data_IF_236663612354
#
_entry.id   IF_236663612354
#
_cell.length_a   1.000
_cell.length_b   1.000
_cell.length_c   1.000
_cell.angle_alpha   90.00
_cell.angle_beta   90.00
_cell.angle_gamma   90.00
#
_symmetry.space_group_name_H-M   'P 1'
#
loop_
_entity.id
_entity.type
_entity.pdbx_description
1 polymer ?
#
# COMPACT_ATOMS: atom_id res chain seq x y z
N UNK A 1 2.28 -33.94 -55.70
CA UNK A 1 2.46 -34.20 -54.41
C UNK A 1 1.31 -33.44 -53.93
N UNK A 2 0.05 -33.99 -53.28
CA UNK A 2 -1.57 -34.07 -53.23
C UNK A 2 -1.60 -32.48 -51.82
N UNK A 3 -2.11 -31.49 -52.04
CA UNK A 3 -2.43 -30.77 -51.42
C UNK A 3 -2.47 -30.94 -49.91
N UNK A 4 -3.18 -32.42 -49.59
CA UNK A 4 -3.57 -32.61 -48.12
C UNK A 4 -2.23 -32.72 -47.42
N UNK A 5 -0.89 -33.30 -48.01
CA UNK A 5 0.27 -33.19 -47.50
C UNK A 5 0.53 -32.53 -46.22
N UNK A 6 0.28 -30.68 -47.48
CA UNK A 6 1.02 -29.52 -46.79
C UNK A 6 0.13 -28.88 -45.97
N UNK A 7 -1.30 -29.53 -45.98
CA UNK A 7 -2.40 -28.72 -44.86
C UNK A 7 -2.03 -29.48 -43.89
N UNK A 8 -2.20 -31.09 -43.84
CA UNK A 8 -1.50 -31.48 -42.47
C UNK A 8 -0.53 -31.38 -42.04
N UNK A 9 1.09 -31.05 -42.77
CA UNK A 9 1.73 -30.41 -41.88
C UNK A 9 1.70 -29.38 -41.11
N UNK A 10 0.97 -28.28 -41.96
CA UNK A 10 0.55 -27.11 -41.03
C UNK A 10 -0.23 -27.31 -39.92
N UNK A 11 -1.26 -27.79 -40.25
CA UNK A 11 -2.05 -28.33 -39.11
C UNK A 11 -0.81 -29.22 -37.84
N UNK A 12 0.03 -29.95 -38.15
CA UNK A 12 0.87 -30.56 -37.17
C UNK A 12 1.92 -29.74 -36.47
N UNK A 13 1.92 -28.48 -37.06
CA UNK A 13 2.71 -27.58 -36.91
C UNK A 13 2.42 -26.87 -36.14
N UNK A 14 0.88 -26.54 -35.97
CA UNK A 14 -0.10 -25.20 -35.30
C UNK A 14 -0.11 -26.32 -34.67
N UNK A 15 -0.63 -27.83 -34.32
CA UNK A 15 -0.33 -28.57 -33.20
C UNK A 15 0.67 -28.59 -32.05
N UNK A 16 1.64 -28.77 -32.77
CA UNK A 16 2.99 -28.73 -32.41
C UNK A 16 3.54 -27.48 -31.20
N UNK A 17 3.36 -25.95 -31.78
CA UNK A 17 2.97 -25.08 -31.33
C UNK A 17 2.50 -24.78 -30.15
N UNK A 18 0.72 -25.47 -30.29
CA UNK A 18 -0.22 -25.66 -29.67
C UNK A 18 -0.06 -26.28 -28.49
N UNK A 19 0.67 -27.66 -28.15
CA UNK A 19 1.01 -28.45 -27.81
C UNK A 19 2.07 -27.85 -26.59
N UNK A 20 3.32 -27.11 -27.20
CA UNK A 20 4.22 -26.42 -26.28
C UNK A 20 3.32 -25.27 -25.41
N UNK A 21 2.43 -24.26 -26.12
CA UNK A 21 1.93 -23.63 -25.20
C UNK A 21 0.85 -24.11 -23.50
N UNK A 22 0.12 -25.53 -24.24
CA UNK A 22 -0.83 -26.52 -23.37
C UNK A 22 0.55 -27.45 -22.53
N UNK A 23 1.58 -27.58 -22.64
CA UNK A 23 2.28 -27.69 -21.77
C UNK A 23 2.99 -27.42 -20.66
N UNK A 24 2.88 -26.14 -20.70
CA UNK A 24 3.03 -25.37 -19.75
C UNK A 24 2.07 -25.07 -18.56
N UNK A 25 1.01 -25.28 -18.78
CA UNK A 25 -0.18 -25.27 -18.11
C UNK A 25 -0.45 -26.58 -17.25
N UNK A 26 0.29 -27.64 -17.05
CA UNK A 26 0.41 -29.06 -16.56
C UNK A 26 1.50 -29.16 -16.07
N UNK A 27 3.49 -28.59 -16.31
CA UNK A 27 4.05 -28.34 -15.57
C UNK A 27 3.29 -28.04 -13.45
N UNK A 28 3.99 -28.84 -12.52
CA UNK A 28 4.22 -28.66 -11.50
C UNK A 28 5.57 -27.36 -11.30
N UNK A 29 4.55 -26.56 -11.36
CA UNK A 29 5.35 -25.02 -11.29
C UNK A 29 5.62 -25.61 -10.00
N UNK A 30 7.04 -25.12 -9.82
CA UNK A 30 7.83 -25.13 -8.60
C UNK A 30 7.04 -23.96 -7.72
N UNK A 31 6.44 -24.85 -6.30
CA UNK A 31 5.83 -23.36 -5.37
C UNK A 31 6.61 -22.38 -5.11
N UNK A 32 7.79 -22.38 -5.35
CA UNK A 32 8.52 -20.94 -5.56
C UNK A 32 8.40 -19.82 -6.66
N UNK A 33 7.34 -19.26 -6.30
CA UNK A 33 6.44 -18.32 -7.10
C UNK A 33 7.63 -17.11 -7.35
N UNK A 34 8.46 -16.66 -6.68
CA UNK A 34 10.07 -16.33 -6.94
C UNK A 34 10.83 -16.72 -8.66
N UNK A 35 10.63 -17.97 -8.78
CA UNK A 35 11.38 -18.40 -9.74
C UNK A 35 10.80 -17.57 -11.26
N UNK A 36 11.83 -18.00 -12.56
CA UNK A 36 11.65 -16.97 -13.64
C UNK A 36 10.47 -17.02 -14.27
N UNK A 37 10.47 -18.40 -14.42
CA UNK A 37 9.48 -19.10 -15.11
C UNK A 37 7.65 -18.17 -15.06
N UNK A 38 7.74 -18.08 -13.26
CA UNK A 38 6.19 -17.63 -13.27
C UNK A 38 6.84 -15.88 -13.08
N UNK A 39 7.82 -15.46 -12.43
CA UNK A 39 7.63 -13.62 -12.86
C UNK A 39 7.38 -13.88 -14.57
N UNK A 40 7.62 -14.38 -15.15
CA UNK A 40 7.14 -14.42 -16.89
C UNK A 40 5.61 -14.56 -16.94
N UNK A 41 5.48 -15.51 -16.33
CA UNK A 41 3.93 -16.12 -16.11
C UNK A 41 3.17 -14.44 -15.67
N UNK A 42 3.35 -13.93 -14.59
CA UNK A 42 2.68 -12.76 -14.03
C UNK A 42 3.13 -11.57 -15.22
N UNK A 43 4.16 -11.51 -15.70
CA UNK A 43 4.43 -10.34 -16.43
C UNK A 43 3.38 -10.61 -17.85
N UNK A 44 3.45 -11.56 -18.01
CA UNK A 44 2.11 -12.25 -19.65
C UNK A 44 1.05 -11.85 -19.33
N UNK A 45 0.56 -12.09 -17.98
CA UNK A 45 -0.90 -12.00 -17.24
C UNK A 45 -1.22 -10.04 -17.07
N UNK A 46 -0.02 -9.57 -16.77
CA UNK A 46 -0.52 -8.60 -16.36
C UNK A 46 -0.38 -7.08 -18.08
N UNK A 47 0.38 -7.88 -18.73
CA UNK A 47 0.34 -7.40 -19.73
C UNK A 47 -0.75 -7.54 -20.99
N UNK A 48 -1.11 -8.78 -20.99
CA UNK A 48 -2.68 -9.14 -21.66
C UNK A 48 -3.74 -8.76 -20.60
N UNK A 49 -4.00 -8.33 -19.41
CA UNK A 49 -5.15 -7.38 -18.85
C UNK A 49 -4.57 -6.48 -19.28
N UNK A 50 -3.84 -5.36 -19.32
CA UNK A 50 -3.86 -4.00 -19.49
C UNK A 50 -4.22 -4.09 -21.07
N UNK A 51 -3.97 -4.84 -22.41
CA UNK A 51 -3.90 -4.61 -23.26
C UNK A 51 -5.57 -4.82 -23.43
N UNK A 52 -5.98 -5.58 -22.58
CA UNK A 52 -7.89 -5.81 -23.13
C UNK A 52 -8.40 -4.62 -22.16
N UNK A 53 -8.03 -4.15 -21.14
CA UNK A 53 -8.52 -2.84 -20.46
C UNK A 53 -8.20 -1.63 -21.47
N UNK A 54 -7.65 -1.63 -22.08
CA UNK A 54 -7.03 -0.58 -22.90
C UNK A 54 -7.95 -0.21 -24.23
N UNK A 55 -8.18 -1.69 -24.26
CA UNK A 55 -9.23 -1.89 -25.50
C UNK A 55 -10.79 -1.45 -25.37
N UNK A 56 -11.01 -2.19 -24.11
CA UNK A 56 -12.23 -1.49 -23.54
C UNK A 56 -11.93 -0.15 -23.00
N UNK A 57 -11.70 0.40 -22.92
CA UNK A 57 -11.66 2.21 -22.21
C UNK A 57 -11.52 2.82 -23.78
N UNK A 58 -11.07 2.59 -24.93
CA UNK A 58 -10.92 3.17 -26.04
C UNK A 58 -12.39 3.16 -26.66
N UNK A 59 -12.86 1.99 -26.30
CA UNK A 59 -14.07 1.92 -26.86
C UNK A 59 -15.21 2.54 -26.41
N UNK A 60 -15.26 2.34 -24.75
CA UNK A 60 -16.35 3.09 -24.07
C UNK A 60 -15.66 4.81 -23.59
N UNK A 61 -15.62 5.66 -24.69
CA UNK A 61 -15.61 7.27 -24.46
C UNK A 61 -16.45 8.15 -23.34
N UNK A 62 -16.72 7.48 -22.63
CA UNK A 62 -18.01 8.35 -21.32
C UNK A 62 -17.61 7.80 -20.14
N UNK A 63 -16.45 6.97 -20.04
CA UNK A 63 -16.26 5.70 -19.05
C UNK A 63 -15.34 7.07 -17.77
N UNK A 64 -16.00 6.90 -16.65
CA UNK A 64 -14.83 8.23 -15.53
C UNK A 64 -13.53 7.69 -15.64
N UNK A 65 -13.17 6.56 -15.79
CA UNK A 65 -11.82 5.92 -15.47
C UNK A 65 -11.12 7.06 -16.63
N UNK A 66 -11.41 6.40 -18.02
CA UNK A 66 -11.34 7.89 -19.34
C UNK A 66 -10.86 9.26 -18.83
N UNK A 67 -11.85 9.89 -18.18
CA UNK A 67 -11.60 10.95 -17.65
C UNK A 67 -10.87 11.53 -16.63
N UNK A 68 -10.98 10.19 -15.53
CA UNK A 68 -9.56 10.92 -14.76
C UNK A 68 -8.43 10.50 -15.14
N UNK A 69 -8.24 9.43 -16.38
CA UNK A 69 -6.73 9.22 -17.22
C UNK A 69 -6.23 10.74 -17.84
N UNK A 70 -7.58 11.48 -18.63
CA UNK A 70 -7.20 12.32 -19.35
C UNK A 70 -7.14 13.79 -18.30
N UNK A 71 -7.63 13.45 -17.14
CA UNK A 71 -6.96 14.90 -16.08
C UNK A 71 -5.78 14.18 -15.55
N UNK A 72 -5.01 12.76 -15.70
CA UNK A 72 -4.06 12.76 -14.75
C UNK A 72 -2.82 13.26 -16.29
N UNK A 73 -2.97 12.39 -17.47
CA UNK A 73 -1.93 12.82 -18.59
C UNK A 73 -2.25 13.81 -18.91
N UNK A 74 -3.31 15.37 -19.18
CA UNK A 74 -3.70 16.10 -19.91
C UNK A 74 -3.82 16.23 -21.05
N UNK A 75 -3.99 15.06 -21.72
CA UNK A 75 -4.52 14.33 -23.04
C UNK A 75 -6.05 14.40 -23.08
N UNK A 76 -6.95 14.99 -23.95
CA UNK A 76 -7.91 15.36 -24.27
C UNK A 76 -7.98 14.34 -25.81
N UNK A 77 -7.77 13.30 -25.89
CA UNK A 77 -7.87 12.76 -27.52
C UNK A 77 -7.25 10.99 -27.09
N UNK A 78 -7.27 10.27 -28.12
CA UNK A 78 -6.82 9.03 -28.19
C UNK A 78 -5.50 8.51 -27.64
N UNK A 79 -5.53 7.38 -26.79
CA UNK A 79 -3.97 6.73 -26.67
C UNK A 79 -3.44 6.40 -26.93
N UNK A 80 -2.54 6.09 -27.43
CA UNK A 80 -1.53 5.02 -28.01
C UNK A 80 -1.56 4.56 -27.15
N UNK A 81 -1.85 2.57 -27.41
CA UNK A 81 -1.53 1.61 -26.94
C UNK A 81 -0.36 1.70 -26.68
N UNK A 82 0.83 1.44 -27.32
CA UNK A 82 2.18 1.43 -27.10
C UNK A 82 3.35 2.28 -26.23
N UNK A 83 2.38 3.09 -25.60
CA UNK A 83 3.09 4.49 -24.41
C UNK A 83 2.73 3.48 -23.37
N UNK A 84 1.73 2.76 -22.91
CA UNK A 84 1.37 2.21 -22.00
C UNK A 84 2.92 1.06 -21.15
N UNK A 85 3.05 1.08 -20.60
CA UNK A 85 3.89 0.46 -19.94
C UNK A 85 3.98 0.24 -18.09
N UNK A 86 4.32 -1.21 -18.46
CA UNK A 86 4.32 -2.25 -16.96
C UNK A 86 5.72 -1.44 -15.77
N UNK A 87 5.09 -0.90 -14.67
CA UNK A 87 6.85 -0.89 -13.97
C UNK A 87 7.44 -2.39 -13.81
N UNK A 88 8.32 -2.41 -13.15
CA UNK A 88 9.22 -3.58 -12.65
C UNK A 88 8.12 -4.15 -11.34
N UNK A 89 8.16 -5.37 -10.98
CA UNK A 89 7.21 -6.05 -10.27
C UNK A 89 7.65 -5.50 -8.91
N UNK A 90 7.06 -5.05 -8.30
CA UNK A 90 6.75 -5.06 -6.39
C UNK A 90 6.13 -6.20 -5.80
N UNK A 91 6.93 -6.28 -4.75
CA UNK A 91 6.38 -7.33 -3.53
C UNK A 91 4.51 -6.53 -3.08
N UNK A 92 3.67 -7.42 -3.07
CA UNK A 92 2.22 -6.80 -2.33
C UNK A 92 2.13 -7.90 -1.20
N UNK A 93 1.67 -6.94 0.14
CA UNK A 93 1.21 -7.45 1.31
C UNK A 93 0.07 -6.93 1.41
N UNK A 94 -0.98 -7.90 2.04
CA UNK A 94 -2.08 -7.64 2.72
C UNK A 94 -2.31 -8.08 3.48
N UNK A 95 -1.86 -7.55 4.33
CA UNK A 95 -1.81 -7.10 6.09
C UNK A 95 -2.56 -7.04 7.00
N UNK A 96 -2.82 -7.97 8.06
CA UNK A 96 -4.11 -8.10 9.19
C UNK A 96 -5.37 -9.06 8.33
N UNK A 97 -4.83 -9.92 7.61
CA UNK A 97 -5.89 -10.69 6.49
C UNK A 97 -6.24 -11.38 8.04
N UNK A 98 -7.22 -11.21 8.70
CA UNK A 98 -7.60 -12.22 9.51
C UNK A 98 -8.86 -13.70 8.61
N UNK A 99 -8.23 -14.61 9.25
CA UNK A 99 -9.30 -15.55 8.46
C UNK A 99 -10.57 -15.93 9.38
N UNK A 100 -11.40 -16.01 8.82
CA UNK A 100 -12.71 -16.20 9.13
C UNK A 100 -14.01 -17.09 8.85
N UNK A 101 -14.62 -18.21 9.22
CA UNK A 101 -15.73 -19.26 8.93
C UNK A 101 -16.72 -18.42 8.66
N UNK A 102 -17.57 -18.61 7.85
CA UNK A 102 -18.81 -18.20 7.33
C UNK A 102 -19.71 -19.43 7.46
N UNK A 103 -20.35 -18.40 8.50
CA UNK A 103 -22.08 -19.21 8.87
C UNK A 103 -23.12 -18.99 8.45
N UNK A 104 -24.47 -19.38 8.63
CA UNK A 104 -25.63 -18.82 8.13
C UNK A 104 -26.33 -18.55 9.40
N UNK A 105 -27.03 -17.29 9.59
CA UNK A 105 -27.88 -16.53 10.52
C UNK A 105 -29.32 -17.10 10.31
N UNK A 106 -30.23 -17.48 11.98
CA UNK A 106 -31.30 -17.48 11.59
C UNK A 106 -32.48 -16.54 10.48
N UNK A 107 -31.80 -15.22 10.07
CA UNK A 107 -32.39 -14.56 9.16
C UNK A 107 -31.58 -14.66 7.59
N UNK A 108 -31.61 -16.25 7.44
CA UNK A 108 -30.88 -16.64 6.22
C UNK A 108 -29.68 -15.87 5.99
N UNK A 109 -29.03 -14.71 6.69
CA UNK A 109 -27.51 -13.56 6.25
C UNK A 109 -26.48 -14.47 6.31
N UNK A 110 -25.45 -14.76 5.59
CA UNK A 110 -24.27 -14.97 5.87
C UNK A 110 -23.77 -14.18 7.10
N UNK A 111 -22.91 -14.64 7.95
CA UNK A 111 -21.86 -13.82 9.20
C UNK A 111 -20.56 -14.45 8.93
N UNK A 112 -19.31 -13.61 9.85
CA UNK A 112 -18.37 -14.47 9.93
C UNK A 112 -17.89 -14.36 11.21
N UNK A 113 -17.12 -15.91 11.65
CA UNK A 113 -16.88 -16.34 12.93
C UNK A 113 -15.15 -16.07 12.89
N UNK A 114 -14.68 -15.49 13.88
CA UNK A 114 -13.02 -15.82 14.17
C UNK A 114 -13.25 -16.71 14.95
N UNK A 115 -11.93 -17.83 14.82
CA UNK A 115 -11.56 -18.89 15.61
C UNK A 115 -11.24 -18.06 17.04
N UNK A 116 -11.34 -18.78 18.50
CA UNK A 116 -10.30 -18.42 19.58
C UNK A 116 -9.27 -18.38 19.45
N UNK A 117 -8.41 -19.44 18.68
CA UNK A 117 -7.12 -19.48 18.31
C UNK A 117 -6.32 -18.18 18.11
N UNK A 118 -7.06 -17.75 16.76
CA UNK A 118 -6.76 -16.79 15.87
C UNK A 118 -7.16 -15.49 17.18
N UNK A 119 -7.98 -15.26 17.84
CA UNK A 119 -7.87 -14.36 18.30
C UNK A 119 -6.77 -14.25 19.40
N UNK A 120 -6.44 -14.64 20.28
CA UNK A 120 -5.70 -14.90 21.17
C UNK A 120 -3.97 -14.44 20.13
N UNK A 121 -3.79 -15.39 18.83
CA UNK A 121 -2.66 -14.84 18.33
C UNK A 121 -2.66 -13.12 18.34
N UNK A 122 -3.91 -12.45 17.61
CA UNK A 122 -4.12 -11.18 17.33
C UNK A 122 -3.62 -9.87 18.27
N UNK A 123 -4.26 -10.87 20.06
CA UNK A 123 -3.99 -9.68 21.34
C UNK A 123 -2.42 -10.09 21.20
N UNK A 124 -1.87 -10.95 21.09
CA UNK A 124 -0.54 -10.76 21.33
C UNK A 124 0.79 -10.10 20.07
N UNK A 125 -0.15 -10.40 18.76
CA UNK A 125 1.05 -9.20 17.97
C UNK A 125 1.32 -7.83 18.16
N UNK A 126 2.95 -7.63 18.26
CA UNK A 126 3.70 -7.09 18.52
C UNK A 126 5.02 -6.33 17.34
N UNK A 127 4.41 -5.39 17.20
CA UNK A 127 4.86 -4.68 15.84
C UNK A 127 6.61 -3.82 16.45
N UNK A 128 7.36 -3.86 16.00
CA UNK A 128 8.69 -2.62 16.29
C UNK A 128 9.70 -2.52 14.83
N UNK A 129 8.94 -2.71 13.85
CA UNK A 129 9.43 -2.67 12.42
C UNK A 129 8.26 -3.11 11.53
N UNK A 130 7.96 -2.68 9.93
CA UNK A 130 7.39 -3.11 9.02
C UNK A 130 7.61 -4.79 8.92
N UNK A 131 9.33 -5.66 8.78
CA UNK A 131 9.28 -6.71 9.15
C UNK A 131 8.80 -7.46 9.75
N UNK A 132 8.60 -6.93 10.90
CA UNK A 132 7.48 -8.04 12.21
C UNK A 132 6.45 -8.00 11.78
N UNK A 133 5.35 -6.83 11.05
CA UNK A 133 4.52 -6.70 10.49
C UNK A 133 4.16 -7.66 9.35
N UNK A 134 5.23 -7.67 8.34
CA UNK A 134 5.14 -8.51 6.84
C UNK A 134 5.14 -10.06 7.10
N UNK A 135 5.71 -10.40 8.27
CA UNK A 135 6.30 -11.63 8.24
C UNK A 135 4.89 -12.18 9.48
N UNK A 136 4.05 -11.99 9.91
CA UNK A 136 2.81 -12.71 10.81
C UNK A 136 2.51 -13.71 9.53
N UNK A 137 1.38 -14.45 10.37
CA UNK A 137 0.68 -15.79 9.92
C UNK A 137 -0.60 -14.85 9.06
N UNK A 138 -0.89 -13.58 9.07
CA UNK A 138 -2.03 -12.89 8.82
C UNK A 138 -2.34 -12.00 7.94
N UNK A 139 -0.80 -12.65 6.76
CA UNK A 139 -0.44 -11.79 5.77
C UNK A 139 -0.38 -12.38 4.52
N UNK A 140 -1.13 -12.06 3.44
CA UNK A 140 -1.52 -12.51 2.06
C UNK A 140 -0.39 -11.81 0.82
N UNK A 141 0.70 -12.84 0.37
CA UNK A 141 1.40 -11.95 -0.51
C UNK A 141 0.70 -12.00 -1.90
N UNK A 142 1.08 -11.09 -2.73
CA UNK A 142 1.29 -10.94 -4.24
C UNK A 142 2.21 -10.52 -4.78
N UNK A 143 2.15 -9.66 -5.52
CA UNK A 143 2.57 -8.79 -6.91
C UNK A 143 1.94 -7.53 -7.12
N UNK A 144 3.08 -6.10 -6.70
CA UNK A 144 2.18 -5.05 -8.03
C UNK A 144 3.06 -4.42 -9.02
N UNK A 145 1.94 -4.29 -9.43
CA UNK A 145 2.46 -2.96 -10.78
C UNK A 145 2.02 -1.95 -11.36
N UNK A 146 2.80 -0.84 -11.43
CA UNK A 146 2.34 0.46 -11.69
C UNK A 146 1.72 0.34 -13.20
N UNK A 147 1.07 1.00 -13.46
CA UNK A 147 0.54 1.20 -14.87
C UNK A 147 1.38 2.89 -15.38
N UNK A 148 2.16 2.92 -16.38
CA UNK A 148 2.59 4.08 -17.14
C UNK A 148 2.34 4.48 -18.40
N UNK A 149 1.78 5.83 -18.46
CA UNK A 149 1.30 6.61 -19.99
C UNK A 149 2.74 7.73 -20.40
N UNK A 150 3.27 7.14 -21.39
CA UNK A 150 4.85 7.89 -21.27
C UNK A 150 5.45 8.42 -20.20
N UNK A 151 5.80 7.66 -19.17
CA UNK A 151 6.12 8.22 -17.89
C UNK A 151 5.48 8.50 -16.95
N UNK A 152 4.06 8.67 -17.28
CA UNK A 152 3.24 9.44 -15.77
C UNK A 152 2.68 8.36 -15.57
N UNK A 153 2.60 8.22 -14.12
CA UNK A 153 1.84 6.65 -13.26
C UNK A 153 0.71 6.93 -13.72
N UNK A 154 -0.36 5.83 -14.03
CA UNK A 154 -2.01 6.46 -14.43
C UNK A 154 -2.59 4.92 -13.68
N UNK A 155 -1.88 3.96 -12.92
CA UNK A 155 -2.79 2.84 -12.38
C UNK A 155 -1.92 2.26 -11.80
N UNK A 156 -2.79 0.93 -11.04
CA UNK A 156 -1.69 -0.02 -10.56
C UNK A 156 -2.69 -2.19 -11.27
N UNK A 157 -1.81 -2.76 -11.21
CA UNK A 157 -2.26 -4.01 -10.82
C UNK A 157 -2.15 -4.45 -9.39
N UNK A 158 -2.66 -5.44 -9.00
CA UNK A 158 -2.58 -6.31 -8.08
C UNK A 158 -2.96 -7.60 -8.28
N UNK A 159 -1.96 -8.07 -8.24
CA UNK A 159 -1.89 -9.99 -8.68
C UNK A 159 -1.29 -10.90 -7.50
N UNK A 160 -2.14 -11.74 -7.59
CA UNK A 160 -2.05 -13.05 -6.68
C UNK A 160 -2.46 -14.13 -7.20
N UNK A 161 -1.69 -15.27 -5.84
CA UNK A 161 -1.78 -16.50 -6.81
C UNK A 161 -3.30 -17.00 -6.42
N UNK A 162 -3.76 -17.78 -7.57
CA UNK A 162 -5.43 -18.29 -6.79
C UNK A 162 -5.26 -19.33 -6.80
N UNK A 163 -5.06 -20.32 -5.56
CA UNK A 163 -4.98 -21.92 -5.31
C UNK A 163 -6.02 -22.60 -5.92
N UNK A 164 -7.21 -22.23 -5.83
CA UNK A 164 -8.49 -22.78 -6.31
C UNK A 164 -8.17 -22.79 -7.90
N UNK A 165 -7.81 -21.72 -9.02
CA UNK A 165 -7.54 -21.70 -10.02
C UNK A 165 -6.03 -22.70 -10.56
N UNK A 166 -5.20 -22.67 -9.91
CA UNK A 166 -3.89 -23.02 -9.54
C UNK A 166 -3.03 -22.21 -10.78
N UNK A 167 -3.42 -20.91 -10.51
CA UNK A 167 -2.64 -19.59 -11.82
C UNK A 167 -2.77 -18.76 -10.82
N UNK A 168 -1.86 -17.43 -11.39
CA UNK A 168 -1.79 -15.94 -11.47
C UNK A 168 -3.41 -15.42 -11.45
N UNK A 169 -4.06 -14.55 -10.98
CA UNK A 169 -5.25 -13.79 -11.36
C UNK A 169 -4.81 -12.38 -11.07
N UNK A 170 -4.90 -11.03 -11.66
CA UNK A 170 -5.34 -9.58 -11.32
C UNK A 170 -6.87 -9.73 -10.68
N UNK A 171 -6.34 -9.80 -8.94
CA UNK A 171 -7.40 -9.18 -8.30
C UNK A 171 -7.92 -8.10 -8.60
N UNK A 172 -6.83 -6.81 -8.55
CA UNK A 172 -7.39 -5.51 -8.73
C UNK A 172 -6.53 -5.16 -9.90
N UNK A 173 -7.03 -3.86 -10.31
CA UNK A 173 -6.94 -3.21 -12.05
C UNK A 173 -7.31 -1.66 -11.86
N UNK A 174 -6.74 -0.90 -11.14
CA UNK A 174 -7.18 0.43 -11.19
C UNK A 174 -6.67 1.16 -12.25
N UNK A 175 -7.23 2.28 -12.79
CA UNK A 175 -6.77 3.23 -14.12
C UNK A 175 -7.54 4.52 -13.38
N UNK A 176 -6.71 5.79 -14.15
CA UNK A 176 -6.90 7.05 -13.91
C UNK A 176 -6.92 7.50 -12.07
N UNK A 177 -6.00 6.88 -11.74
CA UNK A 177 -5.38 6.82 -10.53
C UNK A 177 -3.94 6.51 -10.42
N UNK A 178 -3.36 8.10 -10.25
CA UNK A 178 -1.76 7.76 -10.47
C UNK A 178 -1.30 7.81 -8.79
N UNK A 179 -2.13 8.16 -8.09
CA UNK A 179 -1.28 8.01 -6.62
C UNK A 179 -0.41 6.70 -5.42
N UNK A 180 -0.88 5.95 -6.33
CA UNK A 180 -0.33 4.93 -5.65
C UNK A 180 1.40 4.67 -6.93
N UNK A 181 1.77 5.32 -7.85
CA UNK A 181 2.56 5.41 -8.69
C UNK A 181 3.63 6.58 -8.14
N UNK A 182 3.12 7.69 -7.81
CA UNK A 182 3.36 8.94 -7.02
C UNK A 182 3.77 8.36 -5.82
N UNK A 183 3.47 7.52 -5.22
CA UNK A 183 3.98 6.87 -4.00
C UNK A 183 5.15 6.31 -3.93
N UNK A 184 5.10 5.66 -4.73
CA UNK A 184 6.47 4.58 -5.08
C UNK A 184 7.54 5.57 -5.94
N UNK A 185 7.50 6.61 -6.75
CA UNK A 185 8.29 7.46 -7.25
C UNK A 185 9.47 8.32 -6.19
N UNK A 186 8.04 8.44 -5.42
CA UNK A 186 8.47 9.64 -3.87
C UNK A 186 9.57 8.80 -3.37
N UNK A 187 9.20 7.43 -3.11
CA UNK A 187 9.62 6.75 -1.98
C UNK A 187 11.15 6.58 -2.26
N UNK A 188 11.19 6.00 -3.79
CA UNK A 188 12.20 5.39 -4.79
C UNK A 188 13.17 6.64 -4.66
N UNK A 189 12.66 7.83 -5.50
CA UNK A 189 13.71 9.35 -5.03
C UNK A 189 14.10 9.42 -3.74
N UNK A 190 13.48 9.38 -2.47
CA UNK A 190 14.07 9.71 -1.27
C UNK A 190 14.95 8.34 -0.94
N UNK A 191 14.96 7.12 -1.24
CA UNK A 191 16.18 6.36 -1.04
C UNK A 191 17.32 6.64 -1.83
N UNK A 192 16.80 6.82 -3.51
CA UNK A 192 18.12 7.27 -3.62
C UNK A 192 18.73 8.43 -3.66
N UNK A 193 18.11 9.40 -2.89
CA UNK A 193 18.83 10.64 -2.20
C UNK A 193 19.65 10.24 -1.17
N UNK A 194 19.48 9.39 -0.56
CA UNK A 194 19.89 8.98 0.74
C UNK A 194 21.09 7.42 0.07
N UNK A 195 21.64 7.46 -1.21
CA UNK A 195 22.80 6.27 -1.70
C UNK A 195 21.92 5.03 -1.48
N UNK A 196 20.60 4.61 -1.00
CA UNK A 196 20.17 3.16 -0.92
C UNK A 196 19.43 2.86 -2.11
N UNK A 197 19.52 1.05 -1.93
CA UNK A 197 18.92 0.57 -3.52
C UNK A 197 17.40 0.68 -2.92
N UNK A 198 16.91 0.79 -3.68
CA UNK A 198 15.35 0.47 -3.73
C UNK A 198 14.79 -0.79 -3.57
N UNK A 199 14.31 -1.19 -1.96
CA UNK A 199 13.48 -2.29 -1.87
C UNK A 199 11.93 -2.22 -1.50
N UNK A 200 11.30 -1.30 -2.38
CA UNK A 200 10.09 -0.21 -1.76
C UNK A 200 9.24 -1.83 -2.27
N UNK A 201 8.27 -2.28 -1.44
CA UNK A 201 7.01 -3.11 -0.97
C UNK A 201 5.23 -2.42 -1.03
N UNK A 202 4.42 -2.71 -1.67
CA UNK A 202 3.25 -2.27 -1.70
C UNK A 202 2.35 -3.18 -0.54
N UNK A 203 1.59 -2.26 0.77
CA UNK A 203 1.17 -2.81 1.46
C UNK A 203 -0.15 -2.39 1.40
N UNK A 204 -1.20 -2.93 1.54
CA UNK A 204 -2.59 -2.96 1.82
C UNK A 204 -2.76 -3.72 3.52
N UNK A 205 -3.29 -2.56 4.33
CA UNK A 205 -3.77 -2.82 5.54
C UNK A 205 -5.14 -3.32 6.14
N UNK A 206 -5.52 -4.13 5.07
CA UNK A 206 -7.31 -4.27 5.34
C UNK A 206 -8.10 -2.58 5.27
N UNK A 207 -7.49 -1.97 4.73
CA UNK A 207 -7.96 -0.44 4.52
C UNK A 207 -8.29 0.15 3.37
N UNK A 208 -9.13 1.00 3.01
CA UNK A 208 -9.63 1.71 1.48
C UNK A 208 -8.23 1.96 1.13
N UNK A 209 -7.18 2.45 1.25
CA UNK A 209 -5.74 2.74 1.48
C UNK A 209 -4.59 1.65 0.81
N UNK A 210 -3.64 2.57 0.02
CA UNK A 210 -2.43 1.57 -0.41
C UNK A 210 -1.19 2.55 -0.03
N UNK A 211 0.00 1.62 0.30
CA UNK A 211 1.39 2.22 0.97
C UNK A 211 2.18 1.60 0.25
N UNK A 212 3.05 2.99 -0.13
CA UNK A 212 4.24 2.52 -0.28
C UNK A 212 5.04 2.15 0.66
N UNK A 213 6.19 1.45 1.21
CA UNK A 213 7.28 1.05 2.25
C UNK A 213 8.45 0.57 1.80
N UNK A 214 9.26 1.30 2.41
CA UNK A 214 10.94 0.62 2.25
C UNK A 214 11.09 -0.28 3.56
N UNK A 215 12.52 -0.96 3.58
CA UNK A 215 12.90 -1.52 3.91
C UNK A 215 13.52 -0.88 5.50
N UNK A 216 14.26 0.41 5.19
CA UNK A 216 14.78 0.92 6.24
C UNK A 216 13.34 1.86 7.55
N UNK A 217 11.97 1.16 7.58
CA UNK A 217 11.41 1.66 8.09
C UNK A 217 10.55 2.84 7.49
N UNK A 218 10.71 2.97 6.16
CA UNK A 218 9.57 4.66 5.86
C UNK A 218 8.48 4.35 5.07
N UNK A 219 7.58 5.17 5.16
CA UNK A 219 6.27 4.47 4.19
C UNK A 219 5.87 6.12 3.89
N UNK A 220 5.06 5.83 2.87
CA UNK A 220 4.11 6.69 2.27
C UNK A 220 3.01 6.03 1.68
N UNK A 221 1.74 7.20 2.17
CA UNK A 221 0.06 6.97 1.65
C UNK A 221 -0.13 7.14 0.26
N UNK A 222 -0.74 6.40 -0.49
CA UNK A 222 -1.45 6.79 -1.95
C UNK A 222 -2.51 7.59 -1.67
N UNK A 223 -2.61 8.76 -2.21
CA UNK A 223 -4.09 9.49 -2.58
C UNK A 223 -4.66 9.91 -1.65
N UNK A 224 -4.01 10.19 -0.33
CA UNK A 224 -4.03 11.00 0.95
C UNK A 224 -3.95 12.39 0.56
N UNK A 225 -5.01 13.06 0.25
CA UNK A 225 -4.85 14.64 -0.38
C UNK A 225 -4.57 15.26 1.35
N UNK A 226 -3.73 16.35 1.44
CA UNK A 226 -2.95 17.26 2.00
C UNK A 226 -1.60 16.56 2.20
N UNK A 227 -1.90 15.09 2.40
CA UNK A 227 -0.50 14.02 2.37
C UNK A 227 0.70 14.22 1.54
N UNK A 228 0.29 14.23 0.44
CA UNK A 228 1.07 14.01 -1.14
C UNK A 228 2.42 14.46 -1.25
N UNK A 229 2.88 14.36 -0.05
CA UNK A 229 4.49 15.28 -0.22
C UNK A 229 4.94 14.59 1.38
N UNK A 230 4.26 13.58 2.38
CA UNK A 230 4.74 13.03 3.50
C UNK A 230 5.31 11.79 3.44
N UNK A 231 6.65 11.35 4.02
CA UNK A 231 6.99 10.18 4.55
C UNK A 231 7.64 10.39 5.45
N UNK A 232 7.07 9.17 6.21
CA UNK A 232 6.85 8.95 7.59
C UNK A 232 7.90 8.03 8.12
N UNK A 233 8.16 8.01 9.17
CA UNK A 233 9.39 6.80 9.36
C UNK A 233 8.37 5.77 10.47
N UNK A 234 8.53 4.26 10.41
CA UNK A 234 7.62 3.47 11.34
C UNK A 234 7.48 3.57 12.96
N UNK A 235 8.21 4.44 13.43
CA UNK A 235 8.13 4.59 14.65
C UNK A 235 7.02 5.36 14.79
N UNK A 236 6.60 6.69 13.93
CA UNK A 236 5.76 7.88 13.99
C UNK A 236 3.97 6.69 14.26
N UNK A 237 4.02 5.67 13.17
CA UNK A 237 2.76 4.98 13.40
C UNK A 237 2.79 3.58 14.35
N UNK A 238 3.90 3.19 14.73
CA UNK A 238 4.18 2.22 15.60
C UNK A 238 2.66 1.62 16.39
N UNK A 239 2.28 2.64 17.26
CA UNK A 239 1.24 2.51 18.02
C UNK A 239 -0.04 2.23 17.47
N UNK A 240 -0.56 2.81 17.15
CA UNK A 240 -1.69 2.64 15.37
C UNK A 240 -1.59 1.33 14.83
N UNK A 241 -0.11 1.12 14.40
CA UNK A 241 -0.18 -0.38 14.01
C UNK A 241 0.11 -1.11 14.95
N UNK A 242 0.17 -1.46 15.71
CA UNK A 242 -0.18 -2.49 16.89
C UNK A 242 -1.53 -2.67 17.61
N UNK A 243 -2.66 -1.12 17.38
CA UNK A 243 -3.27 -1.27 17.53
C UNK A 243 -4.62 -1.97 16.26
N UNK A 244 -4.22 -1.72 15.20
CA UNK A 244 -4.65 -2.01 14.18
C UNK A 244 -4.98 -4.12 14.36
N UNK A 245 -4.72 -4.40 14.21
CA UNK A 245 -5.19 -6.02 14.28
C UNK A 245 -6.25 -5.83 15.08
N UNK A 246 -6.82 -5.68 16.21
CA UNK A 246 -7.12 -5.67 17.12
C UNK A 246 -8.81 -4.42 17.19
N UNK A 247 -8.38 -3.89 16.11
CA UNK A 247 -9.71 -3.01 15.83
C UNK A 247 -10.31 -3.42 14.29
N UNK A 248 -9.86 -4.41 13.80
CA UNK A 248 -9.94 -5.11 12.71
C UNK A 248 -11.19 -6.02 13.22
N UNK A 249 -10.24 -6.79 14.21
CA UNK A 249 -10.88 -8.05 14.91
C UNK A 249 -12.39 -8.07 15.48
N UNK A 250 -12.44 -6.63 15.84
CA UNK A 250 -13.58 -6.02 16.51
C UNK A 250 -14.57 -5.37 16.10
N UNK A 251 -14.04 -5.09 14.66
CA UNK A 251 -14.94 -4.51 13.38
C UNK A 251 -15.73 -5.72 12.81
N UNK A 252 -14.72 -6.81 12.73
CA UNK A 252 -15.59 -8.27 12.27
C UNK A 252 -16.50 -8.39 12.86
N UNK A 253 -16.01 -8.91 14.60
CA UNK A 253 -16.89 -9.57 15.78
C UNK A 253 -18.24 -8.60 15.53
N UNK A 254 -18.49 -7.12 15.57
CA UNK A 254 -19.31 -6.38 15.52
C UNK A 254 -20.07 -6.60 14.50
N UNK A 255 -19.56 -6.13 13.71
CA UNK A 255 -20.60 -6.58 11.69
C UNK A 255 -21.00 -7.81 12.06
N UNK A 256 -20.29 -8.75 12.41
CA UNK A 256 -20.95 -10.15 12.24
C UNK A 256 -21.81 -10.20 13.50
N UNK A 257 -22.03 -9.64 14.61
CA UNK A 257 -23.08 -9.54 15.76
C UNK A 257 -24.23 -9.36 14.99
N UNK A 258 -24.15 -7.66 13.99
CA UNK A 258 -25.21 -6.52 13.42
C UNK A 258 -25.89 -7.79 12.22
N UNK A 259 -25.35 -8.35 11.83
CA UNK A 259 -25.92 -9.23 10.64
C UNK A 259 -26.70 -10.59 11.14
N UNK A 260 -26.59 -10.90 12.18
CA UNK A 260 -27.55 -11.58 12.98
C UNK A 260 -28.17 -10.77 13.57
N UNK A 261 -28.25 -9.99 14.58
CA UNK A 261 -29.43 -9.12 15.55
C UNK A 261 -30.33 -8.03 15.04
N UNK A 262 -29.29 -7.68 14.61
CA UNK A 262 -30.06 -6.19 13.43
C UNK A 262 -28.93 -5.71 12.49
N UNK A 263 -29.56 -6.15 11.63
CA UNK A 263 -29.10 -6.66 9.94
C UNK A 263 -29.17 -4.77 9.47
N UNK A 264 -30.13 -4.10 10.32
CA UNK A 264 -30.65 -2.78 9.35
C UNK A 264 -29.89 -1.29 9.95
N UNK A 265 -28.98 -1.87 11.26
CA UNK A 265 -28.19 -0.99 11.80
C UNK A 265 -26.82 -1.22 11.38
N UNK A 266 -26.77 -1.30 10.48
CA UNK A 266 -25.46 -1.71 9.68
C UNK A 266 -24.88 -0.53 8.64
N UNK A 267 -24.27 0.49 9.05
CA UNK A 267 -24.25 1.24 8.28
C UNK A 267 -23.44 1.28 6.96
N UNK A 268 -23.93 1.09 5.98
CA UNK A 268 -22.89 1.14 4.48
C UNK A 268 -22.21 2.25 4.00
N UNK A 269 -20.96 2.68 4.46
CA UNK A 269 -20.15 3.65 3.94
C UNK A 269 -19.56 4.80 5.32
N UNK A 270 -18.04 4.75 5.10
CA UNK A 270 -17.96 5.79 5.70
C UNK A 270 -16.78 4.85 6.74
N UNK A 271 -15.36 5.05 6.38
CA UNK A 271 -14.58 4.38 6.95
C UNK A 271 -13.84 5.71 8.05
N UNK A 272 -14.36 5.67 9.49
CA UNK A 272 -13.70 6.87 10.43
C UNK A 272 -12.34 7.48 9.94
N UNK A 273 -11.82 8.40 9.27
CA UNK A 273 -11.08 9.14 8.68
C UNK A 273 -9.70 8.66 9.91
N UNK A 274 -10.26 9.16 11.31
CA UNK A 274 -9.45 8.85 12.55
C UNK A 274 -8.79 7.50 12.53
N UNK A 275 -9.41 6.49 12.00
CA UNK A 275 -9.06 4.81 12.04
C UNK A 275 -7.74 4.39 10.73
N UNK A 276 -7.65 5.92 9.89
CA UNK A 276 -6.50 5.45 9.09
C UNK A 276 -4.79 5.77 9.59
N UNK A 277 -3.77 4.91 9.22
CA UNK A 277 -2.63 5.50 9.29
C UNK A 277 -2.31 6.97 9.07
N UNK A 278 -2.48 7.34 8.14
CA UNK A 278 -2.04 8.62 7.71
C UNK A 278 -2.18 9.71 8.54
N UNK A 279 -3.74 9.47 8.96
CA UNK A 279 -4.07 10.70 9.88
C UNK A 279 -3.43 10.37 11.28
N UNK A 280 -3.49 8.79 12.17
CA UNK A 280 -2.64 8.55 12.64
C UNK A 280 -1.21 9.19 12.93
N UNK A 281 -0.79 9.37 11.98
CA UNK A 281 0.81 9.67 11.63
C UNK A 281 0.78 11.26 11.82
N UNK A 282 -0.01 12.05 10.98
CA UNK A 282 -0.12 13.46 11.51
C UNK A 282 -0.07 14.09 12.63
N UNK A 283 -1.39 13.69 13.04
CA UNK A 283 -1.74 13.89 14.23
C UNK A 283 -0.36 13.68 15.60
N UNK A 284 0.47 12.62 15.51
CA UNK A 284 1.45 12.06 16.47
C UNK A 284 2.50 13.06 16.00
N UNK A 285 2.91 13.34 14.67
CA UNK A 285 3.43 14.33 13.82
C UNK A 285 3.59 16.02 14.89
N UNK A 286 2.24 15.99 14.69
CA UNK A 286 1.97 17.48 14.87
C UNK A 286 1.79 17.76 16.69
N UNK A 287 1.57 16.59 17.06
CA UNK A 287 1.88 16.49 18.49
C UNK A 287 3.31 16.70 19.14
N UNK A 288 4.14 15.95 18.31
CA UNK A 288 5.32 16.27 18.58
C UNK A 288 6.01 17.31 18.23
N UNK A 289 5.65 18.18 16.96
CA UNK A 289 6.31 19.52 16.68
C UNK A 289 5.67 20.61 17.82
N UNK A 290 4.54 20.01 18.60
CA UNK A 290 4.31 21.56 19.05
C UNK A 290 5.10 20.91 20.93
N UNK A 291 4.88 19.56 21.00
CA UNK A 291 5.76 19.65 22.47
C UNK A 291 7.56 19.95 21.87
N UNK A 292 7.69 20.29 21.05
CA UNK A 292 9.18 20.33 20.52
C UNK A 292 9.06 22.03 20.55
N UNK A 293 8.13 22.70 20.47
CA UNK A 293 8.10 24.43 20.16
C UNK A 293 8.36 24.74 21.73
N UNK A 294 6.85 24.01 21.97
CA UNK A 294 7.01 24.40 23.55
C UNK A 294 8.37 24.42 24.34
N UNK A 295 9.17 23.00 24.43
CA UNK A 295 10.21 22.72 25.18
C UNK A 295 11.15 23.78 24.29
N UNK A 296 11.26 24.27 23.36
CA UNK A 296 12.77 25.42 22.44
C UNK A 296 12.15 26.58 23.53
N UNK A 297 10.32 26.45 23.65
CA UNK A 297 10.27 28.73 23.89
C UNK A 297 10.53 28.33 25.75
N UNK A 298 10.43 27.55 26.57
CA UNK A 298 10.90 26.93 27.70
C UNK A 298 12.10 27.58 27.71
N UNK A 299 13.11 26.94 26.89
CA UNK A 299 14.07 27.16 26.43
C UNK A 299 15.20 28.44 26.80
N UNK A 300 14.52 28.76 25.51
CA UNK A 300 14.88 30.64 25.27
C UNK A 300 14.35 31.23 26.67
N UNK A 301 13.15 31.28 27.22
CA UNK A 301 12.98 31.71 28.20
C UNK A 301 13.70 31.55 29.66
N UNK A 302 14.63 30.48 29.52
CA UNK A 302 15.74 29.98 30.46
C UNK A 302 16.64 31.15 30.10
N UNK A 303 17.17 31.19 28.51
CA UNK A 303 18.56 31.82 28.76
C UNK A 303 17.96 33.44 28.88
N UNK A 304 16.90 33.91 28.47
CA UNK A 304 16.69 35.26 28.34
C UNK A 304 16.28 35.36 30.19
N UNK A 305 16.07 34.97 30.72
CA UNK A 305 16.40 34.99 32.61
C UNK A 305 17.60 34.69 32.86
N UNK A 306 18.70 33.61 32.46
CA UNK A 306 19.90 33.72 32.81
C UNK A 306 20.80 34.69 32.28
N UNK A 307 20.71 34.79 31.12
CA UNK A 307 21.35 36.40 30.95
C UNK A 307 21.21 37.56 31.20
N UNK A 308 19.81 38.04 31.95
CA UNK A 308 19.54 38.76 32.85
C UNK A 308 19.93 39.29 34.14
N UNK A 309 20.03 37.52 34.90
CA UNK A 309 20.43 37.28 35.70
C UNK A 309 22.00 37.56 36.05
N UNK A 310 22.70 37.40 34.48
CA UNK A 310 24.47 37.11 35.00
C UNK A 310 24.41 38.75 34.69
N UNK A 311 23.87 39.57 33.96
CA UNK A 311 23.71 40.72 33.57
C UNK A 311 23.35 41.72 35.03
N UNK A 312 22.49 41.50 35.55
CA UNK A 312 22.46 42.13 37.19
C UNK A 312 23.37 41.63 37.86
N UNK A 313 23.78 41.03 38.11
CA UNK A 313 25.08 40.37 39.00
C UNK A 313 26.60 40.94 38.40
N UNK A 314 26.31 40.92 37.80
CA UNK A 314 28.02 41.65 36.68
C UNK A 314 27.71 43.67 37.06
N UNK A 315 26.42 43.60 37.02
CA UNK A 315 26.18 45.12 37.30
C UNK A 315 26.42 45.63 39.09
N UNK A 316 25.85 44.75 40.06
CA UNK A 316 25.96 44.84 41.30
C UNK A 316 27.40 44.08 41.54
N UNK A 317 27.94 43.49 40.91
CA UNK A 317 29.71 43.59 41.72
C UNK A 317 30.72 44.39 41.06
N UNK A 318 29.97 45.45 39.82
CA UNK A 318 31.15 46.39 39.60
C UNK A 318 30.58 47.45 40.33
N UNK A 319 29.55 47.76 40.53
CA UNK A 319 28.73 48.92 41.54
C UNK A 319 29.37 48.61 43.01
N UNK A 320 29.97 47.66 43.38
CA UNK A 320 30.45 46.78 44.91
C UNK A 320 31.96 47.23 44.60
N UNK A 321 32.63 47.07 43.69
CA UNK A 321 33.62 46.74 43.50
C UNK A 321 34.52 48.70 43.63
N UNK A 322 33.58 49.14 43.10
CA UNK A 322 33.67 50.93 43.19
C UNK A 322 33.36 51.67 44.09
N UNK A 323 32.54 51.21 45.21
CA UNK A 323 32.25 51.52 46.48
C UNK A 323 33.25 51.17 47.39
N UNK A 324 34.13 50.32 46.88
CA UNK A 324 35.16 49.99 48.04
C UNK A 324 36.57 50.37 47.86
N UNK A 325 36.74 51.12 46.65
CA UNK A 325 37.79 52.03 46.04
C UNK A 325 37.22 53.42 46.39
N UNK A 326 36.37 54.02 47.23
CA UNK A 326 36.63 55.21 47.49
C UNK A 326 36.95 55.25 49.82
#
# INVERSE_FOLDING_TARGET
MKKDKVFLSLVIVFLLLHISTFTCIGTNLSNEHNSEVNILQRQCLANSWLNLYINNLTINKDSTALQSLNKITNINGSYDTEKFKLSKEYEYYRVFHIPTEVKIAENGRPYHIVRDEVKDKIKNLRFNSWRDVLNTEFVDKGWARIVYYDNIPVGYLLIEWDSKMNNYIVNTGVFGDDSLGNAVENLERYLAQRGMKSDVKIVNIEEMRLYAVSGDGNWWCAGAKGYENHIWDFGIIKDALNEKPMQILKTIEETSRLMREAPEKIMMGGEDPSKTLYFAAAKKERTQNAMIAIFLLILTAIIVICSKWKFSYQYQFRKHVKNTQK
#
